data_IF_913673558355
#
_entry.id   IF_913673558355
#
_cell.length_a   1.000
_cell.length_b   1.000
_cell.length_c   1.000
_cell.angle_alpha   90.00
_cell.angle_beta   90.00
_cell.angle_gamma   90.00
#
_symmetry.space_group_name_H-M   'P 1'
#
loop_
_entity.id
_entity.type
_entity.pdbx_description
1 polymer ?
#
# COMPACT_ATOMS: atom_id res chain seq x y z
N UNK A 1 -2.18 14.88 21.76
CA UNK A 1 -3.58 14.59 22.39
C UNK A 1 -4.26 13.78 20.66
N UNK A 2 -4.09 12.89 20.79
CA UNK A 2 -4.23 11.73 19.53
C UNK A 2 -5.79 10.98 20.43
N UNK A 3 -6.18 10.90 20.25
CA UNK A 3 -7.76 10.54 20.81
C UNK A 3 -8.35 10.28 19.85
N UNK A 4 -8.45 10.46 18.54
CA UNK A 4 -8.69 9.93 17.18
C UNK A 4 -7.41 9.56 16.00
N UNK A 5 -6.59 8.56 16.70
CA UNK A 5 -5.58 7.97 15.87
C UNK A 5 -6.46 6.85 15.12
N UNK A 6 -6.09 6.52 13.96
CA UNK A 6 -5.80 5.49 13.37
C UNK A 6 -4.62 4.94 12.26
N UNK A 7 -4.34 3.76 11.95
CA UNK A 7 -3.10 3.46 10.84
C UNK A 7 -1.90 3.96 11.45
N UNK A 8 -1.16 3.72 12.76
CA UNK A 8 -0.10 4.08 13.48
C UNK A 8 1.17 2.87 12.47
N UNK A 9 2.07 3.98 11.99
CA UNK A 9 3.05 3.12 11.54
C UNK A 9 4.44 4.00 11.71
N UNK A 10 5.66 3.21 11.79
CA UNK A 10 6.90 3.53 12.18
C UNK A 10 7.78 3.53 11.27
N UNK A 11 8.49 4.85 10.93
CA UNK A 11 9.96 4.29 9.90
C UNK A 11 10.94 5.03 10.84
N UNK A 12 12.05 4.14 10.99
CA UNK A 12 13.43 4.92 11.08
C UNK A 12 14.06 4.88 9.78
N UNK A 13 14.91 6.62 10.22
CA UNK A 13 15.36 7.19 8.98
C UNK A 13 17.04 6.24 9.39
N UNK A 14 17.88 6.73 8.14
CA UNK A 14 18.85 6.50 8.44
C UNK A 14 19.81 6.96 9.64
N UNK A 15 19.57 8.25 10.52
CA UNK A 15 20.05 8.64 11.41
C UNK A 15 19.55 8.25 12.73
N UNK A 16 18.79 7.09 12.87
CA UNK A 16 18.69 6.42 14.04
C UNK A 16 16.80 7.23 14.22
N UNK A 17 16.40 8.18 13.60
CA UNK A 17 15.44 8.72 14.43
C UNK A 17 14.13 8.11 13.87
N UNK A 18 12.73 8.47 14.48
CA UNK A 18 11.67 7.87 14.08
C UNK A 18 10.77 8.78 13.69
N UNK A 19 10.29 8.39 12.77
CA UNK A 19 8.66 8.81 12.35
C UNK A 19 7.51 8.17 12.45
N UNK A 20 6.49 9.18 13.13
CA UNK A 20 5.78 7.65 13.57
C UNK A 20 4.42 8.72 12.58
N UNK A 21 4.02 7.54 11.87
CA UNK A 21 2.84 8.06 10.42
C UNK A 21 1.45 7.91 11.53
N UNK A 22 0.02 8.82 11.13
CA UNK A 22 -1.25 8.00 11.50
C UNK A 22 -2.21 8.73 10.80
N UNK A 23 -3.26 8.62 10.62
CA UNK A 23 -4.68 9.42 10.23
C UNK A 23 -5.08 9.90 11.53
N UNK A 24 -5.08 11.37 12.17
CA UNK A 24 -6.12 11.84 12.90
C UNK A 24 -7.36 11.98 12.04
N UNK A 25 -8.31 11.53 13.02
CA UNK A 25 -10.04 11.80 12.75
C UNK A 25 -10.03 10.29 11.76
N UNK A 26 -11.99 10.56 11.33
CA UNK A 26 -12.32 9.48 10.94
C UNK A 26 -12.68 9.42 9.65
N UNK A 27 -12.78 8.16 9.35
CA UNK A 27 -13.45 7.34 7.73
C UNK A 27 -14.17 8.68 7.01
N UNK A 28 -13.81 8.88 5.46
CA UNK A 28 -14.28 9.70 5.04
C UNK A 28 -13.84 11.21 5.38
N UNK A 29 -13.38 11.38 6.52
CA UNK A 29 -12.87 13.18 7.49
C UNK A 29 -11.06 12.22 7.69
N UNK A 30 -10.05 12.96 7.52
CA UNK A 30 -8.97 12.27 8.20
C UNK A 30 -7.75 13.15 7.47
N UNK A 31 -7.00 13.45 8.53
CA UNK A 31 -5.73 13.87 7.95
C UNK A 31 -4.08 12.98 8.16
N UNK A 32 -3.62 13.38 7.21
CA UNK A 32 -2.04 12.35 7.75
C UNK A 32 -1.17 13.16 8.11
N UNK A 33 -1.18 13.13 9.61
CA UNK A 33 -0.07 13.08 10.95
C UNK A 33 1.15 12.69 10.70
N UNK A 34 2.60 13.24 10.82
CA UNK A 34 3.78 13.15 10.87
C UNK A 34 4.26 13.68 12.36
N UNK A 35 4.70 13.15 13.48
CA UNK A 35 5.38 13.59 14.69
C UNK A 35 7.18 12.64 14.48
N UNK A 36 7.69 13.29 15.07
CA UNK A 36 9.43 12.77 14.80
C UNK A 36 9.75 12.57 16.24
N UNK A 37 10.25 11.37 16.22
CA UNK A 37 10.89 11.01 18.12
C UNK A 37 12.70 11.08 17.42
N UNK A 38 13.26 11.93 18.23
CA UNK A 38 14.31 12.51 18.14
C UNK A 38 15.07 11.36 19.17
N UNK A 39 15.97 10.59 18.44
CA UNK A 39 17.06 10.22 19.83
C UNK A 39 17.79 10.97 20.56
N UNK A 40 18.64 11.86 19.84
CA UNK A 40 19.74 12.00 20.71
C UNK A 40 19.05 12.55 22.24
N UNK A 41 17.85 13.76 21.32
CA UNK A 41 17.12 14.48 22.49
C UNK A 41 16.09 13.47 23.46
N UNK A 42 15.89 12.68 23.18
CA UNK A 42 14.38 11.65 23.42
C UNK A 42 13.25 11.95 23.49
N UNK A 43 12.89 13.32 22.40
CA UNK A 43 11.62 13.86 22.36
C UNK A 43 11.13 13.57 21.21
N UNK A 44 9.77 13.75 20.81
CA UNK A 44 8.84 13.74 20.07
C UNK A 44 8.39 14.75 19.87
N UNK A 45 8.30 15.43 18.43
CA UNK A 45 7.83 16.23 17.94
C UNK A 45 6.78 16.25 16.62
N UNK A 46 5.93 17.74 16.74
CA UNK A 46 5.02 17.20 15.38
C UNK A 46 6.03 17.94 14.08
N UNK A 47 5.83 16.94 12.96
CA UNK A 47 7.17 17.90 11.73
C UNK A 47 5.33 18.89 11.08
N UNK A 48 4.15 18.48 10.85
CA UNK A 48 3.77 19.23 10.10
C UNK A 48 2.48 19.39 11.10
N UNK A 49 1.37 20.25 10.92
CA UNK A 49 0.15 20.67 11.58
C UNK A 49 -0.33 19.32 10.58
N UNK A 50 -0.32 19.31 9.77
CA UNK A 50 -0.50 18.32 8.78
C UNK A 50 -0.25 17.74 7.76
N UNK A 51 0.44 16.74 7.09
CA UNK A 51 0.90 16.55 5.63
C UNK A 51 0.19 16.39 4.87
N UNK A 52 -0.93 15.96 4.61
CA UNK A 52 -2.25 15.44 3.80
C UNK A 52 -3.55 16.11 4.58
N UNK A 53 -3.92 17.00 3.96
CA UNK A 53 -5.68 17.15 4.43
C UNK A 53 -6.77 16.66 3.61
N UNK A 54 -7.70 16.23 4.41
CA UNK A 54 -9.32 15.78 4.29
C UNK A 54 -9.88 17.04 3.66
N UNK A 55 -9.38 18.74 4.04
CA UNK A 55 -10.38 19.23 4.05
C UNK A 55 -11.48 19.02 5.30
N UNK A 56 -11.73 18.42 5.85
CA UNK A 56 -12.88 17.89 6.61
C UNK A 56 -14.16 17.05 5.65
N UNK A 57 -13.93 16.89 4.32
CA UNK A 57 -14.35 16.18 3.50
C UNK A 57 -14.24 15.11 2.85
N UNK A 58 -13.03 14.58 3.31
CA UNK A 58 -12.66 13.36 2.30
C UNK A 58 -11.40 12.71 3.51
N UNK A 59 -10.50 11.90 3.31
CA UNK A 59 -9.79 10.72 4.15
C UNK A 59 -8.89 10.45 2.48
N UNK A 60 -7.51 10.50 3.44
CA UNK A 60 -6.32 10.08 2.24
C UNK A 60 -5.93 8.66 3.20
N UNK A 61 -6.85 7.81 2.65
CA UNK A 61 -5.44 6.43 2.72
C UNK A 61 -4.45 6.22 2.11
N UNK A 62 -3.50 5.84 2.90
CA UNK A 62 -1.96 6.14 2.15
C UNK A 62 -1.44 5.11 2.54
N UNK A 63 -0.11 4.55 2.28
CA UNK A 63 1.22 3.77 2.13
C UNK A 63 2.61 3.98 1.79
N UNK A 64 3.18 4.14 3.06
CA UNK A 64 4.62 4.61 2.85
C UNK A 64 5.87 3.98 2.80
N UNK A 65 6.98 4.61 2.25
CA UNK A 65 7.79 3.06 2.14
C UNK A 65 9.08 4.49 2.12
N UNK A 66 10.69 4.06 2.78
CA UNK A 66 11.07 4.87 3.32
C UNK A 66 12.61 3.62 2.41
N UNK A 67 13.00 4.38 1.39
CA UNK A 67 13.59 3.62 0.13
C UNK A 67 15.49 3.45 0.70
N UNK A 68 16.67 2.98 0.46
CA UNK A 68 17.74 2.44 0.51
C UNK A 68 18.85 3.66 0.81
N UNK A 69 18.31 4.53 0.10
CA UNK A 69 18.96 6.29 0.15
C UNK A 69 18.45 7.23 1.09
N UNK A 70 17.24 6.89 1.71
CA UNK A 70 16.75 7.24 3.15
C UNK A 70 15.56 8.42 2.62
N UNK A 71 15.04 7.88 1.31
CA UNK A 71 13.98 8.66 0.67
C UNK A 71 12.84 8.29 1.09
N UNK A 72 11.50 8.71 1.74
CA UNK A 72 10.47 8.43 2.11
C UNK A 72 9.53 8.85 0.91
N UNK A 73 9.08 7.84 0.73
CA UNK A 73 7.88 7.89 -0.50
C UNK A 73 6.26 7.47 0.44
N UNK A 74 5.47 8.40 -0.11
CA UNK A 74 3.96 8.26 -0.05
C UNK A 74 3.48 8.36 -1.23
N UNK A 75 2.36 7.47 -1.03
CA UNK A 75 1.39 7.49 -2.13
C UNK A 75 -0.26 6.97 -1.25
N UNK A 76 -1.62 7.56 -1.91
CA UNK A 76 -3.00 7.52 -1.00
C UNK A 76 -4.05 7.78 -2.14
N UNK A 77 -4.75 6.87 -1.50
CA UNK A 77 -6.26 7.04 -2.43
C UNK A 77 -7.09 8.32 -1.74
N UNK A 78 -7.77 8.87 -2.50
CA UNK A 78 -8.65 9.74 -1.87
C UNK A 78 -10.08 8.91 -1.47
N UNK A 79 -10.47 9.44 -0.46
CA UNK A 79 -12.08 8.75 -0.25
C UNK A 79 -12.78 9.58 0.00
N UNK A 80 -14.27 9.78 -0.42
CA UNK A 80 -14.95 10.99 -0.29
C UNK A 80 -15.85 10.69 0.82
N UNK A 81 -16.07 9.77 1.27
CA UNK A 81 -17.21 9.20 2.05
C UNK A 81 -17.06 7.76 3.04
N UNK A 82 -17.96 7.68 3.87
CA UNK A 82 -17.63 5.99 4.75
C UNK A 82 -17.56 4.99 3.69
N UNK A 83 -18.25 5.13 2.65
CA UNK A 83 -18.56 3.88 1.66
C UNK A 83 -16.99 4.11 0.67
N UNK A 84 -16.43 2.72 0.54
CA UNK A 84 -15.00 2.10 0.23
C UNK A 84 -15.14 2.69 -1.71
N UNK A 85 -16.68 2.88 -2.02
CA UNK A 85 -16.78 3.06 -3.62
C UNK A 85 -16.30 4.31 -3.87
N UNK A 86 -16.09 4.97 -3.22
CA UNK A 86 -15.84 6.13 -2.82
C UNK A 86 -14.64 6.60 -3.34
N UNK A 87 -13.90 5.67 -3.43
CA UNK A 87 -11.99 5.34 -3.12
C UNK A 87 -12.24 5.84 -5.15
N UNK A 88 -11.07 6.67 -5.44
CA UNK A 88 -10.55 7.23 -6.41
C UNK A 88 -9.24 7.90 -6.47
N UNK A 89 -8.43 7.78 -7.35
CA UNK A 89 -7.16 8.25 -7.89
C UNK A 89 -6.25 7.87 -6.96
N UNK A 90 -4.85 7.77 -7.21
CA UNK A 90 -3.93 7.39 -6.91
C UNK A 90 -3.04 8.80 -6.92
N UNK A 91 -2.58 9.07 -5.79
CA UNK A 91 -1.62 10.41 -5.29
C UNK A 91 -0.31 9.87 -4.96
N UNK A 92 0.64 11.05 -5.12
CA UNK A 92 2.12 9.99 -4.91
C UNK A 92 2.59 12.14 -4.22
N UNK A 93 3.32 11.58 -3.31
CA UNK A 93 5.10 13.11 -2.60
C UNK A 93 5.58 11.85 -2.03
N UNK A 94 6.84 12.36 -1.99
CA UNK A 94 8.38 12.42 -1.51
C UNK A 94 9.29 13.51 -0.86
N UNK A 95 10.03 12.43 0.29
CA UNK A 95 10.85 13.26 1.01
C UNK A 95 12.24 13.08 1.02
N UNK A 96 13.29 13.72 0.62
CA UNK A 96 14.79 13.19 1.18
C UNK A 96 15.41 13.45 1.85
N UNK A 97 14.78 14.34 2.99
CA UNK A 97 15.35 15.04 4.58
C UNK A 97 14.44 14.43 5.83
N UNK A 98 14.06 13.35 5.76
CA UNK A 98 13.34 12.92 6.91
C UNK A 98 12.30 13.33 7.18
N UNK A 99 11.58 13.86 6.15
CA UNK A 99 9.80 14.13 5.75
C UNK A 99 9.69 15.84 6.31
N UNK A 100 10.48 16.42 6.18
CA UNK A 100 10.85 17.73 6.61
C UNK A 100 10.22 18.72 5.45
N UNK A 101 10.55 18.84 4.54
CA UNK A 101 10.33 18.67 3.57
C UNK A 101 9.65 18.04 2.56
N UNK A 102 8.56 18.57 1.49
CA UNK A 102 7.81 17.40 0.58
C UNK A 102 7.89 18.12 -0.77
N UNK A 103 8.10 16.94 -1.74
CA UNK A 103 8.29 17.34 -3.16
C UNK A 103 7.44 16.42 -4.32
N UNK A 104 7.21 16.48 -5.12
CA UNK A 104 6.56 15.45 -6.54
C UNK A 104 7.68 14.74 -6.89
N UNK A 105 7.08 14.27 -7.79
CA UNK A 105 7.78 13.24 -8.43
C UNK A 105 9.35 13.72 -9.54
N UNK A 106 8.52 14.94 -9.79
CA UNK A 106 9.58 15.49 -11.03
C UNK A 106 10.84 16.70 -9.69
N UNK A 107 10.23 16.83 -8.63
CA UNK A 107 11.32 17.35 -7.61
C UNK A 107 10.59 19.29 -7.62
N UNK A 108 9.03 19.23 -7.97
CA UNK A 108 8.43 20.66 -7.53
C UNK A 108 8.20 20.28 -6.19
N UNK A 109 8.28 21.34 -5.45
CA UNK A 109 8.15 21.38 -4.15
C UNK A 109 7.01 21.32 -3.40
N UNK A 110 6.19 20.64 -2.50
CA UNK A 110 4.89 21.10 -2.06
C UNK A 110 4.76 22.48 -1.20
N UNK A 111 4.08 22.98 -1.45
CA UNK A 111 3.12 24.24 0.13
C UNK A 111 2.73 23.06 0.75
N UNK A 112 2.45 23.12 1.91
CA UNK A 112 1.82 22.10 3.18
C UNK A 112 0.46 22.88 3.61
N UNK A 113 -0.25 22.06 4.16
CA UNK A 113 -0.70 20.67 4.08
C UNK A 113 -1.07 20.40 2.27
N UNK A 114 -0.79 19.21 1.70
CA UNK A 114 -1.03 18.74 0.25
C UNK A 114 -2.49 18.72 0.53
N UNK A 115 -3.40 18.97 -0.22
CA UNK A 115 -4.90 18.77 -0.45
C UNK A 115 -4.90 18.16 -1.93
N UNK A 116 -6.22 17.73 -2.18
CA UNK A 116 -6.70 16.77 -3.31
C UNK A 116 -6.78 18.40 -4.52
N UNK A 117 -6.81 19.18 -3.99
CA UNK A 117 -6.38 20.46 -5.66
C UNK A 117 -5.02 20.36 -5.96
N UNK A 118 -4.11 20.52 -4.68
CA UNK A 118 -2.42 20.70 -4.53
C UNK A 118 -1.48 19.14 -5.16
N UNK A 119 -2.37 18.09 -4.79
CA UNK A 119 -1.87 16.46 -5.01
C UNK A 119 -1.27 16.70 -6.51
N UNK A 120 -0.34 15.73 -6.58
CA UNK A 120 0.60 15.25 -7.85
C UNK A 120 -0.19 13.65 -7.87
N UNK A 121 -0.94 13.55 -8.77
CA UNK A 121 -1.77 12.35 -9.41
C UNK A 121 -0.95 11.58 -10.11
N UNK A 122 -0.67 10.44 -9.96
CA UNK A 122 0.37 9.05 -10.10
C UNK A 122 -0.98 8.78 -11.22
N UNK A 123 -2.15 8.41 -10.76
CA UNK A 123 -2.58 7.76 -11.77
C UNK A 123 -4.33 8.46 -11.45
N UNK A 124 -5.03 8.92 -12.52
CA UNK A 124 -6.63 8.95 -12.23
C UNK A 124 -7.58 7.67 -12.54
N UNK A 125 -8.26 7.58 -11.31
CA UNK A 125 -9.05 6.35 -11.37
C UNK A 125 -10.15 6.76 -10.78
N UNK A 126 -11.04 6.52 -11.64
CA UNK A 126 -12.76 7.14 -10.64
C UNK A 126 -13.27 6.25 -9.67
N UNK A 127 -14.47 7.28 -8.94
CA UNK A 127 -15.06 6.21 -8.11
C UNK A 127 -15.80 5.12 -8.81
N UNK A 128 -16.41 4.45 -8.03
CA UNK A 128 -17.03 2.84 -8.64
C UNK A 128 -16.39 1.75 -9.28
N UNK A 129 -15.19 2.01 -9.03
CA UNK A 129 -14.29 1.02 -9.83
C UNK A 129 -13.41 0.29 -8.78
N UNK A 130 -14.16 -0.27 -7.73
CA UNK A 130 -13.36 -1.36 -6.80
C UNK A 130 -12.23 -1.07 -6.60
N UNK A 131 -11.29 -0.02 -6.32
CA UNK A 131 -10.30 0.84 -6.12
C UNK A 131 -10.21 0.67 -4.23
N UNK A 132 -9.69 -0.58 -3.74
CA UNK A 132 -9.04 -0.39 -2.60
C UNK A 132 -8.56 0.22 -2.12
N UNK A 133 -8.67 1.07 -0.43
CA UNK A 133 -7.71 1.39 0.43
C UNK A 133 -6.38 1.36 0.15
N UNK A 134 -5.54 1.56 1.03
CA UNK A 134 -3.80 1.63 0.99
C UNK A 134 -3.45 0.12 1.14
N UNK A 135 -2.54 -0.22 0.09
CA UNK A 135 -2.38 -1.63 -0.31
C UNK A 135 -0.11 -1.41 0.38
N UNK A 136 0.19 -1.55 -0.94
CA UNK A 136 1.72 -1.34 -0.56
C UNK A 136 2.61 -0.32 -1.96
N UNK A 137 3.55 0.26 -1.64
CA UNK A 137 4.65 0.52 -2.38
C UNK A 137 6.60 0.31 -2.54
N UNK A 138 7.01 0.20 -2.98
CA UNK A 138 8.24 0.42 -3.12
C UNK A 138 8.70 1.22 -3.86
N UNK A 139 10.05 0.58 -4.21
CA UNK A 139 11.12 2.18 -4.98
C UNK A 139 12.76 0.98 -5.03
N UNK A 140 12.42 1.50 -6.74
CA UNK A 140 14.01 0.30 -7.09
C UNK A 140 14.72 0.96 -6.61
N UNK A 141 16.49 0.93 -7.02
CA UNK A 141 17.61 1.31 -6.92
C UNK A 141 17.73 2.76 -7.34
N UNK A 142 17.18 3.00 -8.50
CA UNK A 142 17.27 4.52 -8.63
C UNK A 142 16.26 5.35 -7.93
N UNK A 143 15.55 5.19 -6.87
CA UNK A 143 14.65 5.80 -6.13
C UNK A 143 13.45 6.14 -7.00
N UNK A 144 13.06 5.43 -8.08
CA UNK A 144 11.71 5.03 -8.88
C UNK A 144 10.83 4.48 -7.85
N UNK A 145 8.87 5.17 -7.63
CA UNK A 145 8.17 4.09 -6.78
C UNK A 145 7.59 3.77 -7.83
N UNK A 146 7.18 2.99 -7.02
CA UNK A 146 6.21 1.44 -7.68
C UNK A 146 5.03 0.95 -6.39
N UNK A 147 3.96 1.75 -7.09
CA UNK A 147 2.38 1.44 -6.29
C UNK A 147 1.73 0.13 -6.74
N UNK A 148 1.71 -0.88 -5.56
CA UNK A 148 0.71 -1.68 -6.01
C UNK A 148 -1.02 -1.63 -5.35
N UNK A 149 -2.05 -2.27 -6.37
CA UNK A 149 -3.01 -1.98 -5.84
C UNK A 149 -4.00 -2.74 -6.98
N UNK A 150 -5.60 -2.69 -6.99
CA UNK A 150 -6.29 -3.65 -7.45
C UNK A 150 -7.36 -2.82 -7.70
N UNK A 151 -7.97 -2.29 -9.20
CA UNK A 151 -9.20 -1.81 -9.25
C UNK A 151 -9.37 -2.20 -10.86
N UNK A 152 -10.75 -2.30 -10.83
CA UNK A 152 -11.39 -2.25 -12.24
C UNK A 152 -11.62 -1.31 -13.34
N UNK A 153 -10.49 -1.71 -14.49
CA UNK A 153 -10.51 -0.63 -16.04
C UNK A 153 -11.73 -0.27 -16.47
N UNK A 154 -11.75 0.74 -16.93
CA UNK A 154 -13.14 1.15 -17.87
C UNK A 154 -13.63 0.06 -18.88
N UNK A 155 -14.75 -0.30 -18.94
CA UNK A 155 -15.34 -1.19 -19.49
C UNK A 155 -15.13 -2.66 -19.38
N UNK A 156 -14.32 -2.76 -17.67
CA UNK A 156 -14.15 -4.40 -17.77
C UNK A 156 -15.26 -4.42 -16.43
N UNK A 157 -15.60 -5.62 -16.25
CA UNK A 157 -16.28 -5.97 -15.32
C UNK A 157 -15.51 -6.82 -13.91
N UNK A 158 -14.53 -6.57 -14.30
CA UNK A 158 -13.61 -7.90 -13.24
C UNK A 158 -12.44 -7.02 -12.71
N UNK A 159 -12.24 -7.06 -11.18
CA UNK A 159 -11.09 -5.98 -10.91
C UNK A 159 -9.76 -6.64 -11.37
N UNK A 160 -8.69 -6.10 -11.61
CA UNK A 160 -7.12 -6.64 -11.32
C UNK A 160 -6.24 -6.44 -10.99
N UNK A 161 -5.02 -6.80 -10.41
CA UNK A 161 -4.32 -6.17 -9.71
C UNK A 161 -3.19 -5.25 -10.74
N UNK A 162 -2.90 -4.46 -10.37
CA UNK A 162 -2.25 -3.08 -10.91
C UNK A 162 -0.58 -2.78 -10.17
N UNK A 163 0.03 -2.45 -11.20
CA UNK A 163 1.19 -1.66 -10.74
C UNK A 163 1.13 -0.24 -11.15
N UNK A 164 1.69 1.12 -10.45
CA UNK A 164 1.64 1.93 -11.11
C UNK A 164 2.76 2.22 -10.31
N UNK A 165 3.81 3.01 -11.52
CA UNK A 165 5.20 3.27 -11.67
C UNK A 165 5.91 4.32 -12.11
N UNK A 166 6.89 4.57 -11.91
CA UNK A 166 7.25 6.03 -12.68
C UNK A 166 8.72 5.57 -13.22
N UNK A 167 8.72 6.11 -13.97
CA UNK A 167 10.15 6.14 -15.09
C UNK A 167 11.18 6.77 -14.67
N UNK A 168 11.20 7.68 -13.94
CA UNK A 168 12.29 8.91 -13.80
C UNK A 168 11.28 9.73 -14.32
N UNK A 169 10.23 9.70 -15.55
CA UNK A 169 10.10 10.73 -16.83
C UNK A 169 8.85 10.44 -16.79
N UNK A 170 7.82 9.84 -16.16
CA UNK A 170 6.57 9.89 -16.21
C UNK A 170 5.77 8.44 -15.13
N UNK A 171 4.85 8.66 -14.99
CA UNK A 171 3.76 7.88 -14.35
C UNK A 171 3.31 6.73 -15.53
N UNK A 172 2.89 5.67 -14.88
CA UNK A 172 2.88 4.72 -15.97
C UNK A 172 1.90 3.22 -15.00
N UNK A 173 1.20 2.92 -15.65
CA UNK A 173 0.18 2.01 -15.15
C UNK A 173 -0.15 0.64 -15.82
N UNK A 174 0.48 -0.83 -15.22
CA UNK A 174 0.45 -1.76 -15.89
C UNK A 174 -0.86 -2.74 -15.22
N UNK A 175 -1.62 -3.03 -15.47
CA UNK A 175 -2.56 -4.50 -15.27
C UNK A 175 -2.16 -5.75 -15.22
N UNK A 176 -2.16 -6.41 -14.44
CA UNK A 176 -1.55 -8.16 -14.29
C UNK A 176 -2.87 -8.99 -15.37
N UNK A 177 -3.45 -8.48 -15.83
CA UNK A 177 -4.62 -9.29 -16.53
C UNK A 177 -4.98 -10.71 -16.41
N UNK A 178 -4.81 -11.07 -14.95
CA UNK A 178 -5.25 -12.61 -14.53
C UNK A 178 -6.12 -13.25 -14.52
N UNK A 179 -7.09 -12.55 -13.73
CA UNK A 179 -8.70 -12.33 -12.99
C UNK A 179 -9.57 -12.45 -14.15
N UNK A 180 -10.42 -13.61 -14.18
CA UNK A 180 -11.65 -13.85 -14.62
C UNK A 180 -12.82 -13.38 -14.00
N UNK A 181 -13.35 -13.42 -12.34
CA UNK A 181 -14.18 -13.31 -11.69
C UNK A 181 -14.64 -11.90 -11.50
N UNK A 182 -15.66 -11.19 -11.49
CA UNK A 182 -15.66 -10.01 -11.14
C UNK A 182 -16.25 -10.08 -9.69
N UNK A 183 -15.90 -9.07 -9.10
CA UNK A 183 -16.50 -8.51 -7.51
C UNK A 183 -16.95 -7.20 -7.35
N UNK A 184 -17.96 -6.99 -6.19
CA UNK A 184 -18.36 -5.38 -6.16
C UNK A 184 -17.39 -5.09 -4.83
N UNK A 185 -17.31 -3.55 -4.70
CA UNK A 185 -16.51 -3.74 -3.23
C UNK A 185 -16.83 -2.39 -3.09
N UNK A 186 -18.34 -2.40 -2.12
CA UNK A 186 -18.56 -0.56 -1.38
C UNK A 186 -19.23 -0.89 -0.23
N UNK A 187 -19.99 0.34 0.57
CA UNK A 187 -20.48 0.22 1.73
C UNK A 187 -19.12 0.62 2.49
N UNK A 188 -19.26 0.38 4.06
CA UNK A 188 -18.52 0.71 5.34
C UNK A 188 -18.27 -0.25 5.94
N UNK A 189 -17.39 -0.52 6.98
CA UNK A 189 -16.71 -1.28 7.91
C UNK A 189 -15.78 -2.18 6.97
N UNK A 190 -15.52 -3.43 7.77
CA UNK A 190 -14.46 -4.79 7.45
C UNK A 190 -15.05 -5.14 6.54
N UNK A 191 -14.77 -5.51 4.89
CA UNK A 191 -15.28 -6.42 4.32
C UNK A 191 -14.32 -7.95 3.67
N UNK A 192 -15.36 -8.97 3.45
CA UNK A 192 -15.08 -10.03 2.95
C UNK A 192 -14.53 -9.83 1.73
N UNK A 193 -13.25 -9.75 1.41
CA UNK A 193 -13.13 -9.49 -0.16
C UNK A 193 -11.88 -10.60 -0.82
N UNK A 194 -12.78 -11.50 -2.13
CA UNK A 194 -12.50 -12.76 -2.92
C UNK A 194 -10.50 -12.29 -2.95
N UNK A 195 -10.43 -11.43 -2.95
CA UNK A 195 -8.29 -10.91 -3.06
C UNK A 195 -8.02 -10.26 -2.18
N UNK A 196 -6.89 -10.26 -2.16
CA UNK A 196 -6.14 -9.84 -1.08
C UNK A 196 -5.95 -8.65 -1.44
N UNK A 197 -5.09 -7.26 -0.06
CA UNK A 197 -3.85 -6.34 -1.11
C UNK A 197 -2.76 -6.18 -1.07
N UNK A 198 -2.39 -6.60 -1.74
CA UNK A 198 -1.26 -7.11 -3.13
C UNK A 198 0.05 -6.34 -2.06
N UNK A 199 1.07 -6.79 -2.11
CA UNK A 199 2.53 -6.24 -1.28
C UNK A 199 3.56 -6.83 -2.66
N UNK A 200 4.29 -5.67 -2.79
CA UNK A 200 4.68 -5.15 -4.22
C UNK A 200 6.15 -5.28 -3.11
N UNK A 201 7.65 -6.02 -3.75
CA UNK A 201 8.78 -5.73 -3.32
C UNK A 201 9.58 -5.53 -5.13
N UNK A 202 10.29 -4.62 -4.87
CA UNK A 202 11.16 -4.66 -6.42
C UNK A 202 12.54 -4.22 -5.78
N UNK A 203 13.08 -5.33 -6.90
CA UNK A 203 15.20 -5.75 -6.79
C UNK A 203 15.61 -5.63 -8.20
N UNK A 204 16.85 -5.69 -8.18
CA UNK A 204 17.73 -6.01 -9.41
C UNK A 204 16.92 -7.17 -10.10
N UNK A 205 16.40 -7.58 -9.80
CA UNK A 205 15.91 -9.17 -10.58
C UNK A 205 14.30 -8.76 -11.30
N UNK A 206 13.77 -7.65 -11.05
CA UNK A 206 12.12 -6.97 -11.31
C UNK A 206 11.41 -6.61 -10.20
N UNK A 207 10.24 -7.24 -10.07
CA UNK A 207 9.11 -7.17 -9.41
C UNK A 207 8.31 -8.14 -8.85
N UNK A 208 8.19 -8.41 -7.69
CA UNK A 208 7.65 -9.55 -7.37
C UNK A 208 5.71 -8.70 -6.54
N UNK A 209 4.91 -9.63 -6.47
CA UNK A 209 3.63 -8.63 -6.00
C UNK A 209 2.98 -10.83 -5.29
N UNK A 210 2.67 -10.09 -3.59
CA UNK A 210 2.72 -11.40 -3.18
C UNK A 210 0.79 -11.08 -3.01
N UNK A 211 0.51 -11.96 -3.31
CA UNK A 211 -1.49 -11.89 -2.80
C UNK A 211 -2.02 -13.07 -2.81
N UNK A 212 -2.79 -12.96 -2.75
CA UNK A 212 -4.12 -14.51 -1.95
C UNK A 212 -5.17 -13.70 -3.48
N UNK A 213 -5.60 -14.93 -4.05
CA UNK A 213 -7.01 -14.77 -4.77
C UNK A 213 -7.68 -15.88 -4.35
N UNK A 214 -9.00 -15.67 -4.59
CA UNK A 214 -10.03 -16.30 -4.89
C UNK A 214 -10.12 -17.51 -5.66
N UNK A 215 -9.67 -17.36 -6.98
CA UNK A 215 -9.79 -17.43 -8.03
C UNK A 215 -8.17 -18.73 -8.15
N UNK A 216 -7.78 -19.01 -7.19
CA UNK A 216 -6.56 -19.77 -6.99
C UNK A 216 -6.71 -20.56 -5.71
N UNK A 217 -7.85 -20.95 -5.49
CA UNK A 217 -8.23 -21.09 -3.98
C UNK A 217 -7.65 -21.11 -2.94
N UNK A 218 -7.57 -19.25 -2.47
CA UNK A 218 -7.20 -18.60 -1.46
C UNK A 218 -5.71 -19.08 -1.26
N UNK A 219 -4.83 -19.45 -1.96
CA UNK A 219 -3.29 -19.94 -1.92
C UNK A 219 -2.63 -18.79 -1.62
N UNK A 220 -1.13 -18.40 -0.77
CA UNK A 220 -0.25 -17.49 -1.16
C UNK A 220 0.37 -17.73 -2.12
N UNK A 221 0.14 -16.76 -2.88
CA UNK A 221 0.51 -16.60 -4.51
C UNK A 221 1.91 -15.20 -4.63
N UNK A 222 2.42 -15.71 -5.75
CA UNK A 222 3.04 -14.58 -6.29
C UNK A 222 3.11 -14.50 -7.51
N UNK A 223 3.16 -13.28 -8.03
CA UNK A 223 3.55 -12.89 -9.31
C UNK A 223 4.67 -11.96 -9.15
N UNK A 224 5.77 -12.80 -10.77
CA UNK A 224 7.22 -12.24 -10.83
C UNK A 224 7.00 -11.67 -12.18
N UNK A 225 7.56 -10.57 -12.39
CA UNK A 225 8.30 -9.81 -13.75
C UNK A 225 10.02 -9.62 -13.46
N UNK A 226 10.58 -9.62 -14.62
CA UNK A 226 12.04 -8.98 -14.65
C UNK A 226 11.74 -7.76 -15.16
N UNK A 227 10.96 -7.14 -15.76
CA UNK A 227 10.89 -5.77 -16.45
C UNK A 227 9.22 -5.32 -16.21
N UNK A 228 8.69 -4.64 -15.11
CA UNK A 228 7.21 -4.03 -15.16
C UNK A 228 6.47 -3.55 -16.28
N UNK A 229 7.67 -2.81 -16.62
CA UNK A 229 6.93 -2.04 -18.32
C UNK A 229 6.72 -3.10 -19.36
N UNK A 230 7.90 -4.22 -19.29
CA UNK A 230 7.18 -4.49 -20.43
C UNK A 230 7.35 -6.17 -20.46
N UNK A 231 7.30 -6.66 -19.82
CA UNK A 231 7.56 -8.07 -18.93
C UNK A 231 6.60 -8.81 -18.68
N UNK A 232 6.24 -10.17 -19.08
CA UNK A 232 5.03 -10.87 -19.17
C UNK A 232 5.42 -11.10 -17.10
N UNK A 233 4.15 -10.59 -16.74
CA UNK A 233 3.91 -11.32 -15.35
C UNK A 233 3.23 -13.09 -15.28
N UNK A 234 4.49 -13.20 -14.27
CA UNK A 234 4.74 -15.19 -13.82
C UNK A 234 3.65 -15.69 -12.43
N UNK A 235 3.26 -15.81 -12.41
CA UNK A 235 2.38 -16.51 -11.24
C UNK A 235 1.99 -17.86 -10.58
N UNK A 236 2.61 -18.09 -9.44
CA UNK A 236 3.03 -19.24 -8.69
C UNK A 236 2.57 -19.23 -7.25
N UNK A 237 2.35 -20.17 -6.90
CA UNK A 237 1.48 -20.26 -5.71
C UNK A 237 2.58 -21.18 -4.70
N UNK A 238 2.71 -20.63 -3.60
CA UNK A 238 3.79 -20.68 -2.79
C UNK A 238 2.87 -21.98 -1.94
N UNK A 239 1.64 -21.49 -1.52
CA UNK A 239 1.31 -23.04 -0.88
C UNK A 239 0.16 -23.74 -1.43
N UNK A 240 0.10 -25.03 -0.65
CA UNK A 240 -0.77 -26.46 -1.68
C UNK A 240 -2.46 -26.29 -0.91
N UNK A 241 -2.29 -25.16 0.52
CA UNK A 241 -3.52 -25.01 0.89
C UNK A 241 -4.20 -23.50 0.79
N UNK A 242 -5.41 -23.54 1.25
CA UNK A 242 -6.08 -22.34 1.72
C UNK A 242 -5.73 -21.61 2.86
N UNK A 243 -5.39 -20.13 2.53
CA UNK A 243 -5.05 -19.46 3.77
C UNK A 243 -6.47 -18.83 4.33
N UNK A 244 -7.39 -18.90 3.51
CA UNK A 244 -8.71 -18.24 3.81
C UNK A 244 -9.05 -16.92 3.25
N UNK A 245 -9.06 -15.63 3.87
CA UNK A 245 -9.67 -14.60 3.89
C UNK A 245 -7.80 -13.60 3.92
N UNK A 246 -5.99 -14.09 4.39
CA UNK A 246 -5.36 -13.68 5.08
C UNK A 246 -5.23 -12.82 3.69
N UNK A 247 -4.63 -11.45 4.44
CA UNK A 247 -3.97 -10.52 3.97
C UNK A 247 -2.28 -10.29 3.85
N UNK A 248 -1.41 -10.36 3.27
CA UNK A 248 -0.49 -10.65 2.80
C UNK A 248 0.96 -9.44 4.05
N UNK A 249 1.55 -10.80 5.27
CA UNK A 249 2.27 -9.68 5.72
C UNK A 249 3.65 -10.15 5.93
N UNK A 250 4.79 -9.41 5.61
CA UNK A 250 6.48 -10.10 5.60
C UNK A 250 7.46 -9.71 6.47
N UNK A 251 8.36 -9.92 6.60
CA UNK A 251 9.93 -9.51 7.33
C UNK A 251 10.55 -8.39 6.30
N UNK A 252 9.62 -7.19 6.43
CA UNK A 252 10.71 -5.95 5.28
C UNK A 252 11.90 -5.84 5.65
N UNK A 253 12.77 -6.19 7.03
CA UNK A 253 14.15 -6.28 6.98
C UNK A 253 14.96 -7.50 6.57
N UNK A 254 14.08 -8.71 6.54
CA UNK A 254 14.98 -10.19 5.95
C UNK A 254 15.02 -9.88 4.50
N UNK A 255 14.15 -9.68 4.23
CA UNK A 255 14.09 -9.27 2.42
C UNK A 255 14.64 -7.96 2.27
N UNK A 256 15.04 -6.87 2.74
CA UNK A 256 15.98 -5.72 2.55
C UNK A 256 17.35 -6.71 2.84
N UNK A 257 17.89 -7.21 3.50
CA UNK A 257 19.06 -7.99 3.85
C UNK A 257 19.48 -8.85 2.63
N UNK A 258 18.69 -9.80 2.47
CA UNK A 258 18.99 -11.10 1.70
C UNK A 258 18.50 -11.40 0.44
N UNK A 259 16.79 -10.67 0.96
CA UNK A 259 15.66 -11.21 -0.31
C UNK A 259 15.33 -12.28 -0.09
N UNK A 260 14.96 -12.86 1.20
CA UNK A 260 14.56 -13.47 1.37
C UNK A 260 12.65 -13.25 1.79
N UNK A 261 12.11 -13.49 0.86
CA UNK A 261 10.60 -13.33 1.40
C UNK A 261 9.83 -14.43 2.71
N UNK A 262 10.02 -13.50 3.99
CA UNK A 262 9.33 -14.10 4.76
C UNK A 262 8.36 -13.92 5.10
N UNK A 263 7.00 -14.67 5.12
CA UNK A 263 5.16 -14.32 5.47
C UNK A 263 5.12 -15.10 6.35
N UNK A 264 4.25 -13.98 7.49
CA UNK A 264 3.35 -14.96 8.56
C UNK A 264 2.17 -15.25 7.57
N UNK A 265 2.18 -16.33 7.51
CA UNK A 265 0.78 -17.29 6.82
C UNK A 265 -0.14 -17.75 8.10
N UNK A 266 -1.44 -17.47 8.04
CA UNK A 266 -2.73 -17.91 8.65
C UNK A 266 -4.09 -18.54 7.99
N UNK A 267 -4.36 -19.41 7.94
CA UNK A 267 -5.79 -19.24 7.88
C UNK A 267 -6.84 -18.36 8.59
N UNK A 268 -7.22 -17.75 7.77
CA UNK A 268 -8.30 -16.47 8.22
C UNK A 268 -9.38 -16.68 7.63
N UNK A 269 -10.43 -16.47 8.65
CA UNK A 269 -11.71 -16.46 8.63
C UNK A 269 -12.21 -14.61 8.60
N UNK A 270 -12.67 -14.00 7.74
CA UNK A 270 -13.40 -13.03 7.92
C UNK A 270 -14.77 -12.92 7.36
N UNK A 271 -15.98 -12.61 8.10
CA UNK A 271 -16.93 -12.04 7.95
C UNK A 271 -16.87 -10.35 7.37
N UNK A 272 -18.57 -9.89 6.24
CA UNK A 272 -18.87 -8.97 5.99
C UNK A 272 -18.85 -8.11 7.68
N UNK A 273 -18.94 -6.40 7.94
CA UNK A 273 -19.25 -5.84 8.86
C UNK A 273 -17.73 -6.15 10.13
N UNK A 274 -18.27 -5.69 11.38
CA UNK A 274 -17.37 -5.75 12.18
C UNK A 274 -17.63 -7.28 13.20
N UNK A 275 -18.18 -7.80 12.71
CA UNK A 275 -18.13 -9.21 13.07
C UNK A 275 -16.66 -10.27 13.65
N UNK A 276 -17.44 -10.88 13.96
CA UNK A 276 -16.34 -12.06 14.20
C UNK A 276 -16.93 -13.80 14.10
N UNK A 277 -15.77 -14.60 13.35
CA UNK A 277 -16.10 -15.54 12.85
C UNK A 277 -15.92 -16.75 14.46
N UNK A 278 -16.95 -17.56 14.01
CA UNK A 278 -16.53 -18.78 15.24
C UNK A 278 -16.10 -19.79 14.74
N UNK A 279 -14.62 -19.89 15.16
CA UNK A 279 -13.46 -20.76 14.30
C UNK A 279 -12.73 -21.41 15.30
N UNK A 280 -12.25 -22.49 15.22
CA UNK A 280 -10.92 -22.60 16.45
C UNK A 280 -9.76 -21.63 15.95
N UNK A 281 -9.03 -21.92 16.87
CA UNK A 281 -7.96 -21.11 16.94
C UNK A 281 -6.53 -21.94 15.67
N UNK A 282 -6.18 -21.22 14.45
CA UNK A 282 -5.56 -21.81 13.75
C UNK A 282 -4.02 -21.24 14.04
N UNK A 283 -2.53 -21.82 13.99
CA UNK A 283 -1.70 -21.77 13.70
C UNK A 283 -1.24 -20.34 13.17
N UNK A 284 -0.20 -19.74 13.44
CA UNK A 284 0.56 -18.63 12.71
C UNK A 284 1.61 -19.60 12.33
N UNK A 285 2.23 -19.58 10.98
CA UNK A 285 3.16 -20.30 10.58
C UNK A 285 3.89 -19.08 9.86
N UNK A 286 5.70 -19.46 9.68
CA UNK A 286 6.48 -18.61 8.40
C UNK A 286 6.81 -19.15 7.71
N UNK A 287 6.91 -18.40 6.30
CA UNK A 287 6.96 -19.16 5.00
C UNK A 287 8.36 -18.64 4.34
N UNK A 288 9.08 -18.82 4.34
CA UNK A 288 10.12 -18.53 3.91
C UNK A 288 10.53 -18.99 2.35
N UNK A 289 10.76 -18.34 1.49
CA UNK A 289 11.01 -18.63 0.17
C UNK A 289 11.83 -16.99 -0.27
N UNK A 290 12.64 -17.47 -1.30
CA UNK A 290 13.68 -17.01 -2.21
C UNK A 290 13.60 -17.31 -3.29
N UNK A 291 12.91 -15.83 -4.26
CA UNK A 291 12.92 -16.06 -5.69
C UNK A 291 14.14 -16.58 -6.63
N UNK A 292 14.12 -17.60 -7.50
CA UNK A 292 14.98 -17.88 -8.72
C UNK A 292 16.01 -17.04 -8.89
N UNK A 293 16.94 -17.41 -8.86
CA UNK A 293 18.10 -15.98 -9.84
C UNK A 293 17.82 -15.44 -11.19
#
# INVERSE_FOLDING_TARGET
DEAEVSYPEFYRLPNGNLLFFYRLGGSGRGDLIINRYDVATQRWTRLHTNLITGEGKRNAYWQAFLDHRGTLHVSWVWRESPDVASNHDMAYARSRDGGVTWERSDGTPYALPISAASAEYALRIPQNSELINQTSMAADQDGHPYIASYWRDAGSSVPQYHVIFNTGTAWQARSLDFRKTPFSLGGQGTKRIPIARPQIMVGKAGALLVFRDEERGSKVSVASTADVLRGAWQVQDLTMFSVGAWEPSYDTELWRRNGTLSLFVQNVQQVDGEGQASVPPQPVQVLDWTPAP
#
